data_IF_378236603877
#
_entry.id   IF_378236603877
#
_cell.length_a   1.000
_cell.length_b   1.000
_cell.length_c   1.000
_cell.angle_alpha   90.00
_cell.angle_beta   90.00
_cell.angle_gamma   90.00
#
_symmetry.space_group_name_H-M   'P 1'
#
loop_
_entity.id
_entity.type
_entity.pdbx_description
1 polymer ?
#
# COMPACT_ATOMS: atom_id res chain seq x y z
N UNK A 1 -16.35 34.96 -0.65
CA UNK A 1 -16.11 33.89 -0.74
C UNK A 1 -15.02 33.22 -0.03
N UNK A 2 -15.64 32.52 1.28
CA UNK A 2 -14.53 32.05 2.34
C UNK A 2 -13.45 30.86 1.81
N UNK A 3 -12.04 31.47 1.22
CA UNK A 3 -11.29 30.74 0.74
C UNK A 3 -11.02 29.21 2.57
N UNK A 4 -11.87 28.21 1.99
CA UNK A 4 -11.07 27.21 2.67
C UNK A 4 -9.68 26.91 2.98
N UNK A 5 -9.00 27.46 4.05
CA UNK A 5 -7.52 26.93 4.44
C UNK A 5 -7.69 25.15 4.48
N UNK A 6 -6.81 24.64 2.92
CA UNK A 6 -6.55 23.35 3.72
C UNK A 6 -5.51 22.94 4.49
N UNK A 7 -6.09 22.48 5.72
CA UNK A 7 -4.82 22.19 6.83
C UNK A 7 -4.32 21.07 6.89
N UNK A 8 -3.36 21.88 5.80
CA UNK A 8 -1.82 20.58 5.80
C UNK A 8 -1.63 20.26 7.02
N UNK A 9 -1.60 19.22 7.55
CA UNK A 9 -1.09 18.64 8.70
C UNK A 9 0.38 18.57 8.43
N UNK A 10 1.21 19.19 8.24
CA UNK A 10 2.68 18.75 8.56
C UNK A 10 3.11 17.84 9.24
N UNK A 11 3.88 16.54 9.15
CA UNK A 11 4.48 15.85 9.79
C UNK A 11 5.07 16.92 10.99
N UNK A 12 4.90 16.47 11.82
CA UNK A 12 6.12 17.33 13.31
C UNK A 12 4.87 17.14 14.28
N UNK A 13 5.49 17.88 15.53
CA UNK A 13 5.19 18.23 16.92
C UNK A 13 3.34 17.94 16.80
N UNK A 14 2.39 17.01 17.69
CA UNK A 14 1.30 17.29 17.55
C UNK A 14 0.75 18.82 18.26
N UNK A 15 -0.13 19.15 17.67
CA UNK A 15 -1.01 20.51 17.97
C UNK A 15 -1.25 20.80 20.02
N UNK A 16 -0.69 21.56 19.95
CA UNK A 16 -0.61 22.50 21.89
C UNK A 16 -1.59 21.81 22.79
N UNK A 17 -1.73 20.34 23.62
CA UNK A 17 -2.73 19.62 24.01
C UNK A 17 -2.98 18.87 23.50
N UNK A 18 -2.39 18.23 22.35
CA UNK A 18 -2.42 16.66 22.12
C UNK A 18 -1.16 15.98 22.79
N UNK A 19 -1.48 14.84 23.12
CA UNK A 19 -0.27 13.92 23.09
C UNK A 19 0.59 13.09 22.27
N UNK A 20 2.05 13.43 21.95
CA UNK A 20 2.48 12.50 21.00
C UNK A 20 2.56 11.23 20.94
N UNK A 21 1.85 10.36 19.92
CA UNK A 21 1.48 9.13 19.68
C UNK A 21 2.59 8.40 20.40
N UNK A 22 2.26 7.16 21.10
CA UNK A 22 3.94 6.32 21.21
C UNK A 22 4.39 5.64 19.99
N UNK A 23 5.39 5.30 20.53
CA UNK A 23 6.47 4.58 19.51
C UNK A 23 5.76 3.28 19.19
N UNK A 24 4.77 2.43 20.03
CA UNK A 24 4.07 1.64 19.66
C UNK A 24 2.86 1.90 19.11
N UNK A 25 2.18 2.91 18.78
CA UNK A 25 0.79 3.21 18.68
C UNK A 25 1.48 3.59 16.58
N UNK A 26 2.09 4.15 16.58
CA UNK A 26 2.99 4.58 15.33
C UNK A 26 3.33 3.53 14.52
N UNK A 27 3.56 2.19 14.92
CA UNK A 27 3.80 1.14 14.45
C UNK A 27 3.13 0.27 14.05
N UNK A 28 1.71 0.10 15.17
CA UNK A 28 0.31 -0.69 15.05
C UNK A 28 -0.06 0.77 13.53
N UNK A 29 -0.84 1.82 13.49
CA UNK A 29 -0.58 2.96 12.57
C UNK A 29 0.04 2.19 11.46
N UNK A 30 1.28 2.56 11.08
CA UNK A 30 2.23 1.35 9.95
C UNK A 30 1.34 0.48 9.69
N UNK A 31 1.45 -0.73 10.37
CA UNK A 31 1.30 -1.65 9.84
C UNK A 31 -0.66 -1.87 9.66
N UNK A 32 -1.40 -1.03 10.29
CA UNK A 32 -2.53 -0.72 9.23
C UNK A 32 -2.80 -0.58 8.24
N UNK A 33 -1.94 0.87 7.98
CA UNK A 33 -1.95 1.30 6.27
C UNK A 33 -1.32 0.18 5.54
N UNK A 34 -0.11 -0.21 5.82
CA UNK A 34 0.43 -1.58 5.19
C UNK A 34 -0.39 -2.38 5.28
N UNK A 35 -1.21 -3.01 5.72
CA UNK A 35 -2.33 -4.23 5.53
C UNK A 35 -3.50 -3.55 4.18
N UNK A 36 -3.89 -2.49 4.49
CA UNK A 36 -4.69 -1.76 3.59
C UNK A 36 -4.69 -1.70 2.60
N UNK A 37 -3.22 -1.07 1.79
CA UNK A 37 -2.59 -1.17 0.91
C UNK A 37 -2.38 -2.85 0.28
N UNK A 38 -2.23 -3.45 1.05
CA UNK A 38 -2.28 -5.28 0.24
C UNK A 38 -3.45 -4.77 -0.36
N UNK A 39 -4.37 -5.10 0.30
CA UNK A 39 -6.02 -5.11 0.35
C UNK A 39 -6.62 -4.07 -1.23
N UNK A 40 -5.95 -2.96 -1.00
CA UNK A 40 -6.41 -1.79 -1.95
C UNK A 40 -5.41 -2.56 -3.62
N UNK A 41 -4.56 -2.97 -3.05
CA UNK A 41 -3.54 -3.67 -4.67
C UNK A 41 -4.19 -4.81 -5.23
N UNK A 42 -4.79 -5.38 -4.74
CA UNK A 42 -5.65 -6.42 -5.32
C UNK A 42 -6.83 -6.35 -6.17
N UNK A 43 -6.43 -6.32 -7.50
CA UNK A 43 -7.36 -5.93 -8.72
C UNK A 43 -7.21 -4.46 -8.97
N UNK A 44 -5.91 -3.87 -8.35
CA UNK A 44 -5.54 -2.51 -8.75
C UNK A 44 -3.77 -3.17 -8.35
N UNK A 45 -3.43 -3.87 -9.68
CA UNK A 45 -1.85 -3.84 -8.90
C UNK A 45 -1.21 -3.13 -9.65
N UNK A 46 -1.32 -2.41 -11.04
CA UNK A 46 -0.75 -1.28 -11.31
C UNK A 46 -0.61 -0.01 -10.80
N UNK A 47 -1.47 0.45 -9.49
CA UNK A 47 -1.48 1.55 -8.79
C UNK A 47 -0.94 0.63 -7.50
N UNK A 48 -0.13 -0.69 -7.29
CA UNK A 48 -0.14 -0.74 -5.43
C UNK A 48 1.26 -0.82 -5.59
N UNK A 49 1.66 -0.38 -4.64
CA UNK A 49 3.07 -0.22 -3.91
C UNK A 49 4.01 -1.55 -3.65
N UNK A 50 4.93 -1.77 -4.34
CA UNK A 50 5.67 -3.07 -4.43
C UNK A 50 5.84 -3.85 -3.00
N UNK A 51 5.72 -3.34 -1.89
CA UNK A 51 5.81 -4.14 -0.26
C UNK A 51 4.25 -4.65 -0.76
N UNK A 52 3.61 -3.78 -1.06
CA UNK A 52 1.77 -4.95 -1.42
C UNK A 52 2.04 -6.00 -2.67
N UNK A 53 2.65 -5.97 -3.87
CA UNK A 53 2.59 -6.85 -4.54
C UNK A 53 3.41 -7.86 -4.33
N UNK A 54 4.48 -7.55 -3.23
CA UNK A 54 5.58 -9.21 -2.75
C UNK A 54 4.31 -9.83 -1.86
N UNK A 55 3.58 -8.52 -0.85
CA UNK A 55 2.87 -9.30 -0.23
C UNK A 55 1.69 -10.65 -0.58
N UNK A 56 1.49 -10.05 -1.78
CA UNK A 56 0.46 -10.83 -2.51
C UNK A 56 0.94 -12.11 -2.89
N UNK A 57 2.43 -12.06 -3.95
CA UNK A 57 2.83 -13.12 -3.85
C UNK A 57 3.08 -14.05 -2.49
N UNK A 58 3.15 -13.72 -1.68
CA UNK A 58 3.50 -14.56 -0.61
C UNK A 58 2.10 -15.64 -0.40
N UNK A 59 0.77 -14.99 -0.64
CA UNK A 59 -0.31 -15.72 -0.37
C UNK A 59 -0.55 -16.54 -1.74
N UNK A 60 0.51 -17.02 -2.19
CA UNK A 60 0.00 -17.71 -3.69
C UNK A 60 -1.13 -18.95 -3.37
N UNK A 61 0.02 -19.58 -2.25
CA UNK A 61 -0.74 -21.33 -2.18
C UNK A 61 -2.22 -21.34 -1.40
N UNK A 62 -2.89 -20.01 -0.82
CA UNK A 62 -3.88 -19.81 0.33
C UNK A 62 -5.03 -20.59 -0.58
N UNK A 63 -5.26 -19.82 -2.28
CA UNK A 63 -6.20 -20.07 -3.04
C UNK A 63 -5.99 -20.00 -4.24
N UNK A 64 -7.34 -20.39 -5.28
CA UNK A 64 -6.97 -20.47 -6.66
C UNK A 64 -7.30 -18.75 -6.90
N UNK A 65 -7.93 -18.06 -6.11
CA UNK A 65 -8.04 -16.77 -6.48
C UNK A 65 -7.02 -16.17 -6.25
N UNK A 66 -6.08 -16.30 -4.84
CA UNK A 66 -4.65 -16.01 -4.61
C UNK A 66 -3.78 -16.10 -5.46
N UNK A 67 -3.65 -17.23 -6.06
CA UNK A 67 -2.74 -17.66 -7.23
C UNK A 67 -2.63 -16.41 -8.65
N UNK A 68 -4.43 -16.19 -8.92
CA UNK A 68 -4.26 -15.37 -10.02
C UNK A 68 -4.02 -13.97 -9.61
N UNK A 69 -4.42 -13.16 -8.25
CA UNK A 69 -3.29 -12.33 -8.03
C UNK A 69 -2.32 -12.26 -8.19
N UNK A 70 -1.80 -13.08 -7.52
CA UNK A 70 0.08 -13.67 -7.52
C UNK A 70 0.05 -13.43 -9.06
N UNK A 71 -0.24 -14.24 -10.00
CA UNK A 71 0.60 -13.75 -11.49
C UNK A 71 -0.11 -12.74 -11.80
N UNK A 72 -1.09 -11.69 -11.46
CA UNK A 72 -1.16 -10.42 -12.20
C UNK A 72 -0.27 -9.48 -11.32
N UNK A 73 0.44 -9.63 -10.24
CA UNK A 73 1.14 -9.00 -9.23
C UNK A 73 2.66 -9.03 -9.76
N UNK A 74 2.81 -10.24 -10.37
CA UNK A 74 4.04 -10.94 -11.26
C UNK A 74 4.26 -10.45 -12.57
N UNK A 75 3.34 -10.43 -13.00
CA UNK A 75 3.25 -9.86 -14.08
C UNK A 75 3.17 -8.21 -14.31
N UNK A 76 3.01 -7.30 -13.33
CA UNK A 76 3.08 -5.81 -12.67
C UNK A 76 4.67 -5.44 -12.59
N UNK A 77 5.44 -6.54 -11.46
CA UNK A 77 6.30 -6.12 -10.92
C UNK A 77 7.69 -6.75 -12.50
N UNK A 78 7.11 -7.28 -13.55
CA UNK A 78 8.30 -7.69 -14.29
C UNK A 78 7.83 -6.27 -15.19
N UNK A 79 6.98 -5.92 -15.35
CA UNK A 79 6.72 -4.68 -16.14
C UNK A 79 7.43 -3.52 -15.77
N UNK A 80 7.41 -3.33 -14.91
CA UNK A 80 8.29 -2.24 -13.85
C UNK A 80 9.03 -2.18 -13.35
N UNK A 81 10.12 -3.39 -13.85
CA UNK A 81 11.73 -3.32 -13.54
C UNK A 81 11.90 -3.99 -14.87
N UNK A 82 11.32 -4.56 -16.06
CA UNK A 82 11.62 -4.82 -17.27
C UNK A 82 12.62 -6.01 -17.58
N UNK A 83 11.44 -7.14 -16.78
CA UNK A 83 11.85 -8.46 -16.58
C UNK A 83 10.58 -9.30 -17.64
N UNK A 84 9.48 -8.83 -17.61
CA UNK A 84 8.55 -9.07 -18.78
C UNK A 84 7.95 -7.61 -19.64
N UNK A 85 8.05 -8.27 -21.26
CA UNK A 85 7.84 -7.40 -21.66
C UNK A 85 5.87 -8.01 -22.55
N UNK A 86 5.02 -7.77 -22.06
CA UNK A 86 3.76 -7.78 -21.93
C UNK A 86 3.39 -6.92 -23.53
N UNK A 87 3.64 -7.75 -24.32
CA UNK A 87 2.76 -6.99 -25.96
C UNK A 87 1.31 -7.30 -26.03
N UNK A 88 0.85 -6.12 -25.81
CA UNK A 88 -0.30 -5.97 -25.89
C UNK A 88 -0.95 -6.86 -27.11
#
# INVERSE_FOLDING_TARGET
MADRSVTVTKRGRPPKGEQASSAAERKRAQRARDKQAITDGIGDEQNAPLRALLAILARVETSAASRLCAQRAWSEIGQRYGFVNVTK
#
